data_IF_488565658601
#
_entry.id   IF_488565658601
#
_cell.length_a   1.000
_cell.length_b   1.000
_cell.length_c   1.000
_cell.angle_alpha   90.00
_cell.angle_beta   90.00
_cell.angle_gamma   90.00
#
_symmetry.space_group_name_H-M   'P 1'
#
loop_
_entity.id
_entity.type
_entity.pdbx_description
1 polymer ?
#
# COMPACT_ATOMS: atom_id res chain seq x y z
N UNK A 1 -4.75 21.47 2.30
CA UNK A 1 -4.49 19.68 2.84
C UNK A 1 -3.43 20.49 4.02
N UNK A 2 -4.26 19.94 5.34
CA UNK A 2 -3.09 19.80 5.97
C UNK A 2 -1.80 19.64 6.31
N UNK A 3 -0.89 19.71 6.89
CA UNK A 3 0.62 18.92 6.79
C UNK A 3 -0.22 17.68 7.49
N UNK A 4 -0.60 17.74 8.54
CA UNK A 4 -1.17 16.16 9.19
C UNK A 4 -2.03 15.16 8.38
N UNK A 5 -2.61 16.13 7.72
CA UNK A 5 -3.29 15.40 6.56
C UNK A 5 -2.81 14.92 5.30
N UNK A 6 -1.85 15.48 4.91
CA UNK A 6 -0.95 14.55 4.05
C UNK A 6 0.08 13.72 4.38
N UNK A 7 0.84 13.95 5.66
CA UNK A 7 1.24 12.77 6.64
C UNK A 7 0.41 11.53 6.53
N UNK A 8 -0.98 11.69 7.08
CA UNK A 8 -1.63 10.97 7.01
C UNK A 8 -1.81 9.80 5.73
N UNK A 9 -2.37 10.46 4.39
CA UNK A 9 -2.31 10.40 3.58
C UNK A 9 -1.48 9.55 2.41
N UNK A 10 -0.17 10.09 2.87
CA UNK A 10 1.25 8.95 2.80
C UNK A 10 1.35 8.31 3.28
N UNK A 11 1.31 8.56 4.48
CA UNK A 11 1.10 6.78 5.75
C UNK A 11 0.36 5.94 5.40
N UNK A 12 -0.90 6.25 5.17
CA UNK A 12 -2.00 5.33 4.97
C UNK A 12 -2.07 4.95 3.20
N UNK A 13 -1.61 5.49 2.57
CA UNK A 13 -1.40 5.12 1.23
C UNK A 13 0.29 4.37 0.87
N UNK A 14 1.45 4.06 1.76
CA UNK A 14 2.63 3.70 1.95
C UNK A 14 2.27 2.38 2.44
N UNK A 15 1.34 2.43 3.53
CA UNK A 15 0.22 0.97 4.27
C UNK A 15 0.00 -0.17 3.03
N UNK A 16 -1.20 0.90 2.57
CA UNK A 16 -2.13 -0.07 1.47
C UNK A 16 -1.10 -0.41 0.22
N UNK A 17 0.15 0.13 -0.06
CA UNK A 17 0.55 0.00 -1.37
C UNK A 17 1.79 -1.47 -0.70
N UNK A 18 2.45 -1.21 0.52
CA UNK A 18 2.76 -2.58 0.83
C UNK A 18 1.86 -3.67 1.02
N UNK A 19 0.61 -3.88 1.68
CA UNK A 19 0.44 -4.46 1.84
C UNK A 19 -0.45 -5.12 0.62
N UNK A 20 -0.45 -4.77 -0.85
CA UNK A 20 -1.00 -4.72 -1.70
C UNK A 20 0.11 -5.83 -2.92
N UNK A 21 1.25 -5.00 -2.41
CA UNK A 21 2.70 -5.55 -2.63
C UNK A 21 2.98 -7.39 -1.37
N UNK A 22 2.61 -7.29 -0.62
CA UNK A 22 2.51 -8.64 0.22
C UNK A 22 1.51 -9.42 -0.47
N UNK A 23 0.48 -9.16 -0.90
CA UNK A 23 -0.84 -9.84 -1.42
C UNK A 23 -0.62 -10.33 -2.69
N UNK A 24 0.39 -10.19 -3.65
CA UNK A 24 0.66 -10.67 -4.53
C UNK A 24 1.87 -11.06 -4.54
N UNK A 25 2.43 -11.19 -3.78
CA UNK A 25 4.00 -12.37 -3.56
C UNK A 25 2.99 -13.92 -2.36
N UNK A 26 2.38 -13.24 -1.67
CA UNK A 26 2.34 -14.71 -0.33
C UNK A 26 1.05 -15.24 -0.97
N UNK A 27 1.11 -16.57 -0.82
CA UNK A 27 0.55 -17.64 -1.30
C UNK A 27 -0.69 -17.92 -0.41
N UNK A 28 -2.07 -18.63 -0.69
CA UNK A 28 -2.90 -19.08 -0.03
C UNK A 28 -2.66 -19.69 1.55
N UNK A 29 -2.99 -19.87 2.37
CA UNK A 29 -3.94 -18.39 2.70
C UNK A 29 -3.97 -17.04 3.30
N UNK A 30 -2.33 -16.82 3.39
CA UNK A 30 -2.42 -15.56 3.89
C UNK A 30 -2.31 -14.39 3.31
N UNK A 31 -2.49 -14.62 1.57
CA UNK A 31 -3.10 -13.61 0.63
C UNK A 31 -4.24 -13.41 1.36
N UNK A 32 -5.31 -14.05 1.43
CA UNK A 32 -6.39 -13.45 1.91
C UNK A 32 -6.23 -12.48 3.25
N UNK A 33 -5.51 -12.89 3.99
CA UNK A 33 -5.75 -11.85 5.61
C UNK A 33 -5.04 -10.85 4.92
N UNK A 34 -3.87 -10.93 4.13
CA UNK A 34 -3.53 -9.61 3.81
C UNK A 34 -4.14 -8.97 2.92
N UNK A 35 -4.95 -9.09 2.14
CA UNK A 35 -6.18 -8.54 1.39
C UNK A 35 -7.29 -7.85 2.44
N UNK A 36 -7.79 -8.57 3.56
CA UNK A 36 -8.70 -7.82 4.11
C UNK A 36 -8.10 -6.74 5.18
N UNK A 37 -6.74 -7.27 5.48
CA UNK A 37 -6.09 -5.61 6.19
C UNK A 37 -6.22 -4.79 5.08
N UNK A 38 -5.49 -4.70 3.83
CA UNK A 38 -5.70 -3.95 2.71
C UNK A 38 -6.92 -3.59 2.44
N UNK A 39 -8.11 -4.14 2.74
CA UNK A 39 -9.27 -3.42 2.74
C UNK A 39 -10.00 -2.48 3.81
N UNK A 40 -9.46 -3.14 4.93
CA UNK A 40 -9.70 -2.39 6.31
C UNK A 40 -9.20 -1.15 5.96
N UNK A 41 -7.95 -1.04 5.80
CA UNK A 41 -7.00 0.33 5.88
C UNK A 41 -7.45 1.09 5.15
N UNK A 42 -8.36 1.61 3.69
CA UNK A 42 -8.51 1.86 3.08
C UNK A 42 -10.34 2.31 3.38
N UNK A 43 -10.66 1.04 3.73
CA UNK A 43 -12.11 1.41 4.59
C UNK A 43 -12.06 2.92 5.50
N UNK A 44 -10.79 2.64 6.50
CA UNK A 44 -10.85 3.86 7.54
C UNK A 44 -10.51 4.83 7.25
N UNK A 45 -9.70 5.09 6.19
CA UNK A 45 -8.73 5.99 5.44
C UNK A 45 -10.05 6.83 4.79
N UNK A 46 -10.92 6.65 4.13
CA UNK A 46 -11.98 6.86 2.82
C UNK A 46 -13.13 7.56 4.12
N UNK A 47 -13.59 6.82 4.94
CA UNK A 47 -14.25 6.81 6.14
C UNK A 47 -13.49 8.65 7.27
N UNK A 48 -12.64 8.40 7.22
CA UNK A 48 -12.13 9.38 7.48
C UNK A 48 -11.63 11.21 6.80
N UNK A 49 -11.66 10.54 5.48
CA UNK A 49 -11.77 12.02 4.44
C UNK A 49 -12.56 11.74 3.67
N UNK A 50 -13.93 12.43 3.57
CA UNK A 50 -14.72 13.01 2.52
C UNK A 50 -14.26 13.98 0.83
N UNK A 51 -13.40 14.25 1.27
CA UNK A 51 -13.01 15.50 0.13
C UNK A 51 -12.17 14.50 -0.67
N UNK A 52 -12.98 14.49 -2.01
CA UNK A 52 -12.13 14.00 -3.53
C UNK A 52 -10.87 13.98 -3.78
N UNK A 53 -10.29 15.13 -3.41
CA UNK A 53 -9.42 15.36 -3.75
C UNK A 53 -8.53 14.29 -2.95
N UNK A 54 -8.42 14.18 -1.21
CA UNK A 54 -7.68 13.20 -0.48
C UNK A 54 -7.63 11.66 -1.29
N UNK A 55 -8.87 11.48 -1.31
CA UNK A 55 -9.46 9.77 -2.19
C UNK A 55 -8.50 9.75 -3.33
N UNK A 56 -8.28 10.86 -4.21
CA UNK A 56 -7.62 10.17 -5.49
C UNK A 56 -6.34 10.40 -5.02
N UNK A 57 -5.75 11.21 -4.60
CA UNK A 57 -4.55 11.01 -3.75
C UNK A 57 -3.65 10.13 -3.40
N UNK A 58 -4.28 9.16 -2.13
CA UNK A 58 -4.41 8.28 -1.76
C UNK A 58 -4.43 6.98 -2.53
N UNK A 59 -5.28 7.16 -3.53
CA UNK A 59 -4.80 6.02 -4.64
C UNK A 59 -4.07 6.12 -5.42
N UNK A 60 -3.76 7.08 -5.96
CA UNK A 60 -2.46 7.46 -6.70
C UNK A 60 -0.87 6.91 -6.05
N UNK A 61 -0.94 7.52 -5.10
CA UNK A 61 0.35 7.29 -4.14
C UNK A 61 0.27 5.63 -3.78
N UNK A 62 -0.85 5.10 -3.58
CA UNK A 62 -0.46 3.59 -3.09
C UNK A 62 -0.76 2.67 -4.44
N UNK A 63 -0.88 3.06 -5.49
CA UNK A 63 -0.30 2.23 -6.54
C UNK A 63 1.13 2.55 -6.81
N UNK A 64 1.69 3.61 -6.68
CA UNK A 64 3.43 3.93 -6.54
C UNK A 64 3.98 2.92 -5.73
N UNK A 65 3.31 3.76 -4.61
CA UNK A 65 3.77 2.23 -3.29
C UNK A 65 4.19 0.87 -3.60
N UNK A 66 3.05 0.61 -4.12
CA UNK A 66 2.68 -1.17 -4.48
C UNK A 66 3.49 -1.04 -5.67
N UNK A 67 4.15 -0.65 -6.59
CA UNK A 67 4.92 -0.68 -7.71
C UNK A 67 6.48 -1.05 -7.86
N UNK A 68 6.92 0.48 -6.52
CA UNK A 68 7.64 0.05 -5.82
C UNK A 68 8.37 -1.04 -4.82
N UNK A 69 7.33 -1.20 -3.96
CA UNK A 69 7.51 -2.75 -3.19
C UNK A 69 7.34 -3.87 -3.71
N UNK A 70 6.91 -4.23 -4.66
CA UNK A 70 7.01 -5.21 -5.76
C UNK A 70 8.26 -5.29 -6.69
N UNK A 71 8.85 -4.05 -6.98
CA UNK A 71 10.26 -4.22 -7.84
C UNK A 71 11.17 -4.63 -6.20
N UNK A 72 11.00 -3.56 -5.58
CA UNK A 72 12.12 -3.84 -3.99
C UNK A 72 11.68 -5.32 -3.75
N UNK A 73 11.07 -6.27 -3.78
CA UNK A 73 11.08 -7.66 -3.41
C UNK A 73 11.49 -8.48 -4.46
N UNK A 74 11.06 -7.66 -6.38
CA UNK A 74 11.70 -8.69 -7.03
C UNK A 74 13.21 -8.54 -7.31
N UNK A 75 13.97 -6.91 -6.84
CA UNK A 75 15.27 -7.40 -6.81
C UNK A 75 16.07 -8.18 -6.03
N UNK A 76 15.02 -8.00 -4.45
CA UNK A 76 15.72 -9.14 -3.47
C UNK A 76 15.80 -10.34 -3.90
N UNK A 77 14.28 -11.03 -4.26
CA UNK A 77 14.91 -12.43 -4.76
C UNK A 77 15.44 -12.55 -5.75
N UNK A 78 15.62 -11.95 -6.92
CA UNK A 78 15.87 -12.12 -8.00
C UNK A 78 17.77 -12.10 -8.52
N UNK A 79 18.10 -10.61 -7.58
CA UNK A 79 19.38 -10.39 -7.77
C UNK A 79 20.06 -11.59 -6.76
N UNK A 80 20.76 -12.30 -7.48
CA UNK A 80 21.62 -13.29 -6.61
C UNK A 80 22.74 -12.79 -5.89
N UNK A 81 22.32 -12.85 -4.56
CA UNK A 81 23.70 -12.82 -3.28
C UNK A 81 24.67 -13.03 -3.99
N UNK A 82 26.16 -12.17 -4.31
CA UNK A 82 26.95 -12.74 -4.69
C UNK A 82 28.36 -12.92 -3.70
N UNK A 83 27.56 -14.38 -3.10
CA UNK A 83 28.33 -15.04 -2.28
C UNK A 83 29.60 -15.69 -2.40
#
# INVERSE_FOLDING_TARGET
>A
MTFKETLLTMAGSMITGLVLALFSVLQAPFNALTSLIGVAVVIMYFRKFDRKGHRITFVIFSILYYLMSVFMIAVYQYIPTQT
#
